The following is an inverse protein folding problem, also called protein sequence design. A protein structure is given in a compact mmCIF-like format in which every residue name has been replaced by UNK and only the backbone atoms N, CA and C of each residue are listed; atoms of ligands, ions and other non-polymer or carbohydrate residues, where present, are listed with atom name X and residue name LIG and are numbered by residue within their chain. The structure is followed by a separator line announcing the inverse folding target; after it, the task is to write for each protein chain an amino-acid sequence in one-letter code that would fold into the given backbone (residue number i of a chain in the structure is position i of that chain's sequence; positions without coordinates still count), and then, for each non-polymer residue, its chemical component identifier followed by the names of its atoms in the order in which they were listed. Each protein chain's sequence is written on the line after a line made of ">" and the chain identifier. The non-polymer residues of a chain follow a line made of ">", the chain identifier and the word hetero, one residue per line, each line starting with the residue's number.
data_IF_623327869991
#
_entry.id   IF_623327869991
#
_cell.length_a   1.000
_cell.length_b   1.000
_cell.length_c   1.000
_cell.angle_alpha   90.00
_cell.angle_beta   90.00
_cell.angle_gamma   90.00
#
_symmetry.space_group_name_H-M   'P 1'
#
loop_
_entity.id
_entity.type
_entity.pdbx_description
1 polymer ?
#
# COMPACT_ATOMS: atom_id res chain seq x y z
N UNK A 1 -13.74 2.51 7.80
CA UNK A 1 -14.04 1.64 6.70
C UNK A 1 -14.92 2.39 5.17
N UNK A 2 -15.65 3.41 5.48
CA UNK A 2 -15.78 4.13 4.80
C UNK A 2 -15.13 4.83 3.80
N UNK A 3 -13.97 5.57 4.66
CA UNK A 3 -13.44 6.62 3.89
C UNK A 3 -12.53 5.93 3.59
N UNK A 4 -11.38 5.11 3.60
CA UNK A 4 -10.57 3.76 3.05
C UNK A 4 -11.29 3.81 1.96
N UNK A 5 -12.72 2.56 2.04
CA UNK A 5 -13.24 2.52 0.23
C UNK A 5 -13.12 3.81 -0.59
N UNK A 6 -13.69 4.43 -0.08
CA UNK A 6 -13.72 6.59 -1.20
C UNK A 6 -12.83 6.54 -1.89
N UNK A 7 -11.42 6.61 -0.88
CA UNK A 7 -10.05 7.15 -0.91
C UNK A 7 -9.31 6.31 -2.08
N UNK A 8 -9.66 4.75 -1.97
CA UNK A 8 -9.21 3.50 -2.87
C UNK A 8 -10.03 3.77 -3.96
N UNK A 9 -11.43 4.00 -4.17
CA UNK A 9 -11.98 4.38 -5.18
C UNK A 9 -11.75 5.72 -6.36
N UNK A 10 -11.74 7.08 -5.33
CA UNK A 10 -11.00 8.23 -5.83
C UNK A 10 -9.25 7.89 -6.32
N UNK A 11 -9.03 7.15 -6.20
CA UNK A 11 -7.31 7.14 -6.70
C UNK A 11 -7.34 6.11 -7.54
N UNK A 12 -8.25 5.21 -7.68
CA UNK A 12 -8.34 4.42 -8.69
C UNK A 12 -9.04 5.03 -10.15
N UNK A 13 -9.92 5.71 -10.04
CA UNK A 13 -10.45 6.00 -11.00
C UNK A 13 -9.82 7.71 -11.22
N UNK A 14 -9.15 8.50 -10.12
CA UNK A 14 -8.13 9.60 -11.08
C UNK A 14 -7.12 9.53 -11.66
N UNK A 15 -6.47 8.14 -11.31
CA UNK A 15 -5.26 7.93 -12.04
C UNK A 15 -4.86 6.47 -13.03
N UNK A 16 -5.84 5.56 -12.47
CA UNK A 16 -5.94 4.42 -13.29
C UNK A 16 -4.84 3.44 -13.17
N UNK A 17 -4.59 3.51 -11.43
CA UNK A 17 -3.73 2.40 -10.73
C UNK A 17 -4.49 0.96 -10.79
N UNK A 18 -3.32 0.40 -11.19
CA UNK A 18 -3.87 -1.42 -11.18
C UNK A 18 -4.53 -1.79 -9.95
N UNK A 19 -3.86 -1.53 -9.21
CA UNK A 19 -4.80 -1.90 -7.44
C UNK A 19 -4.76 -0.80 -6.57
N UNK A 20 -5.44 -0.53 -5.92
CA UNK A 20 -5.12 0.36 -4.62
C UNK A 20 -6.29 -0.01 -3.84
N UNK A 21 -5.67 -0.07 -2.48
CA UNK A 21 -6.38 -0.50 -1.02
C UNK A 21 -5.58 -0.05 0.09
N UNK A 22 -5.83 -0.54 1.17
CA UNK A 22 -5.37 -0.75 2.30
C UNK A 22 -5.17 -2.24 3.16
N UNK A 23 -4.16 -2.36 3.44
CA UNK A 23 -4.43 -3.12 5.06
C UNK A 23 -4.56 -2.94 6.31
N UNK A 24 -4.72 -3.53 7.37
CA UNK A 24 -4.86 -2.98 8.40
C UNK A 24 -4.05 -3.77 9.82
N UNK A 25 -3.72 -3.24 10.45
CA UNK A 25 -2.63 -3.94 11.34
C UNK A 25 -3.85 -4.88 12.57
N UNK A 26 -3.99 -6.04 12.43
CA UNK A 26 -4.75 -6.75 13.54
C UNK A 26 -4.16 -8.25 13.80
N UNK A 27 -4.09 -8.44 14.77
CA UNK A 27 -3.04 -9.48 15.97
C UNK A 27 -2.42 -9.78 15.05
N UNK A 28 -1.29 -8.67 14.97
CA UNK A 28 0.16 -8.61 14.95
C UNK A 28 0.47 -8.87 12.97
N UNK A 29 -1.08 -9.37 12.41
CA UNK A 29 -0.88 -9.13 10.81
C UNK A 29 -1.20 -7.94 10.39
N UNK A 30 -0.74 -7.82 9.14
CA UNK A 30 -1.75 -6.93 7.91
C UNK A 30 -2.98 -7.61 7.50
N UNK A 31 -4.37 -7.21 7.42
CA UNK A 31 -5.64 -8.00 7.25
C UNK A 31 -5.88 -6.98 5.80
N UNK A 32 -6.24 -7.32 5.03
CA UNK A 32 -6.93 -7.07 3.59
C UNK A 32 -8.38 -5.95 4.12
N UNK A 33 -7.96 -4.92 4.11
CA UNK A 33 -9.38 -3.46 4.30
C UNK A 33 -9.67 -3.45 2.86
N UNK A 34 -10.47 -2.44 2.85
CA UNK A 34 -10.90 -2.12 1.49
C UNK A 34 -10.12 -1.17 0.46
N UNK A 35 -10.48 -2.13 -0.98
CA UNK A 35 -9.39 -1.92 -1.57
C UNK A 35 -10.22 -1.96 -3.51
N UNK A 36 -9.70 -1.77 -4.60
CA UNK A 36 -9.96 -1.52 -5.60
C UNK A 36 -9.10 -2.44 -6.95
N UNK A 37 -9.42 -3.38 -7.26
CA UNK A 37 -8.42 -3.98 -8.02
C UNK A 37 -8.88 -5.39 -8.02
N UNK A 38 -7.72 -6.11 -8.33
CA UNK A 38 -8.07 -7.67 -8.75
C UNK A 38 -7.57 -8.14 -7.16
N UNK A 39 -7.76 -9.30 -7.09
CA UNK A 39 -7.82 -10.32 -5.83
C UNK A 39 -6.51 -10.04 -5.27
N UNK A 40 -6.22 -10.12 -4.15
CA UNK A 40 -4.98 -9.68 -3.58
C UNK A 40 -4.98 -10.88 -2.21
N UNK A 41 -3.85 -10.45 -1.34
CA UNK A 41 -3.85 -11.84 -0.23
C UNK A 41 -4.29 -11.57 0.60
N UNK A 42 -5.27 -11.69 1.61
CA UNK A 42 -5.79 -11.15 2.50
C UNK A 42 -4.84 -11.17 3.88
N UNK A 43 -4.11 -12.04 4.32
CA UNK A 43 -3.06 -11.44 5.09
C UNK A 43 -1.55 -11.39 4.87
N UNK A 44 -0.74 -10.46 5.46
CA UNK A 44 0.61 -10.29 4.84
C UNK A 44 1.29 -10.07 6.85
N UNK A 45 2.15 -11.23 7.00
CA UNK A 45 3.61 -11.28 7.94
C UNK A 45 4.25 -9.84 8.37
N UNK A 46 4.58 -9.44 9.11
CA UNK A 46 5.50 -8.22 9.71
C UNK A 46 6.67 -8.40 8.92
N UNK A 47 7.35 -7.62 8.29
CA UNK A 47 8.52 -7.68 7.88
C UNK A 47 8.54 -8.28 6.19
N UNK A 48 7.34 -9.01 6.07
CA UNK A 48 7.19 -9.35 4.67
C UNK A 48 7.14 -8.90 3.30
N UNK A 49 7.00 -9.05 2.51
CA UNK A 49 6.88 -8.29 1.09
C UNK A 49 7.54 -6.82 1.09
N UNK A 50 6.31 -5.89 0.67
CA UNK A 50 6.39 -4.41 0.43
C UNK A 50 5.89 -4.34 1.56
N UNK A 51 4.99 -4.64 1.61
CA UNK A 51 3.63 -3.92 2.61
C UNK A 51 3.99 -4.29 4.14
N UNK A 52 4.90 -5.25 4.24
CA UNK A 52 5.09 -6.07 5.78
C UNK A 52 6.69 -5.37 6.15
N UNK A 53 7.34 -4.82 4.82
CA UNK A 53 8.74 -4.08 4.90
C UNK A 53 8.44 -2.48 5.66
N UNK A 54 7.16 -2.09 4.86
CA UNK A 54 6.57 -0.49 5.54
C UNK A 54 6.49 -0.15 6.38
N UNK A 55 5.81 -1.31 7.17
CA UNK A 55 5.21 -1.72 8.48
C UNK A 55 6.55 -2.00 9.22
N UNK A 56 6.87 -2.60 9.13
CA UNK A 56 8.15 -2.91 10.12
C UNK A 56 9.59 -1.41 10.04
N UNK A 57 9.30 -1.12 9.08
CA UNK A 57 10.51 0.00 9.11
C UNK A 57 10.11 1.61 9.54
N UNK A 58 8.36 1.30 9.48
CA UNK A 58 7.19 3.13 9.53
C UNK A 58 7.63 3.95 8.86
N UNK A 59 8.41 3.23 7.47
CA UNK A 59 8.45 4.58 6.19
C UNK A 59 7.63 4.23 5.43
N UNK A 60 7.43 4.95 3.92
CA UNK A 60 6.99 4.64 2.73
C UNK A 60 8.40 3.79 1.60
N UNK A 61 7.57 3.02 1.07
CA UNK A 61 8.80 2.21 0.17
C UNK A 61 8.11 2.42 -1.14
N UNK A 62 9.31 2.66 -2.15
CA UNK A 62 8.94 3.09 -3.20
C UNK A 62 9.66 2.27 -4.41
N UNK A 63 8.79 0.90 -4.94
CA UNK A 63 9.64 0.31 -5.60
C UNK A 63 9.12 0.31 -7.31
N UNK A 64 10.24 0.17 -7.75
CA UNK A 64 10.28 0.99 -9.36
C UNK A 64 10.53 -0.48 -10.44
N UNK A 65 10.61 -1.54 -9.76
CA UNK A 65 10.62 -3.00 -10.23
C UNK A 65 10.06 -4.03 -8.95
N UNK A 66 9.21 -4.42 -8.90
CA UNK A 66 8.65 -5.27 -8.14
C UNK A 66 9.28 -6.66 -8.28
N UNK A 67 10.15 -6.83 -9.14
CA UNK A 67 10.90 -8.51 -9.24
C UNK A 67 12.47 -7.75 -8.79
N UNK A 68 12.78 -6.46 -8.65
CA UNK A 68 14.04 -6.71 -7.97
C UNK A 68 14.09 -6.32 -6.64
N UNK A 69 12.62 -6.60 -5.43
CA UNK A 69 12.70 -6.12 -4.50
C UNK A 69 12.74 -7.47 -3.67
N UNK A 70 13.34 -7.39 -2.83
CA UNK A 70 14.20 -8.70 -1.87
C UNK A 70 12.65 -9.20 -0.84
N UNK A 71 12.32 -10.68 -1.58
CA UNK A 71 11.22 -11.08 -0.72
C UNK A 71 9.97 -10.36 -1.07
N UNK A 72 9.85 -10.12 -2.30
CA UNK A 72 8.12 -9.44 -3.01
C UNK A 72 7.68 -10.61 -2.61
N UNK A 73 6.74 -10.45 -2.62
CA UNK A 73 5.61 -11.18 -2.30
C UNK A 73 4.51 -10.89 -3.81
N UNK A 74 4.43 -11.93 -4.76
CA UNK A 74 3.59 -11.48 -5.90
C UNK A 74 2.14 -12.08 -5.87
N UNK A 75 1.13 -11.18 -4.83
CA UNK A 75 -0.06 -11.59 -4.84
C UNK A 75 -1.00 -11.58 -6.08
N UNK A 76 -0.46 -10.61 -7.29
CA UNK A 76 -0.62 -10.39 -8.39
C UNK A 76 0.44 -10.76 -9.62
N UNK A 77 0.26 -11.57 -10.77
CA UNK A 77 1.52 -11.71 -11.61
C UNK A 77 1.73 -10.09 -12.56
N UNK A 78 0.29 -9.26 -12.39
CA UNK A 78 0.36 -8.40 -13.41
C UNK A 78 0.98 -7.06 -12.79
N UNK A 79 1.31 -7.09 -11.56
CA UNK A 79 1.94 -6.03 -10.61
C UNK A 79 3.33 -5.42 -11.05
N UNK A 80 3.68 -4.29 -11.28
CA UNK A 80 5.41 -4.49 -12.00
C UNK A 80 6.41 -2.94 -11.16
N UNK A 81 5.24 -1.81 -10.49
CA UNK A 81 5.82 -1.44 -9.66
C UNK A 81 4.62 -1.21 -8.71
N UNK A 82 5.19 -0.57 -7.61
CA UNK A 82 4.57 -0.72 -6.40
C UNK A 82 4.94 0.81 -4.95
N UNK A 83 3.95 1.32 -4.40
CA UNK A 83 3.74 1.99 -3.33
C UNK A 83 3.50 2.04 -2.60
N UNK A 84 4.37 1.63 -1.36
CA UNK A 84 3.30 1.46 0.21
C UNK A 84 3.83 2.72 0.88
N UNK A 85 2.74 3.15 1.72
CA UNK A 85 2.73 4.19 2.50
C UNK A 85 2.13 3.62 4.04
N UNK A 86 3.11 3.66 5.03
CA UNK A 86 2.40 3.25 6.50
C UNK A 86 1.67 4.51 7.46
N UNK A 87 0.80 4.13 7.59
CA UNK A 87 -0.20 4.82 8.13
C UNK A 87 -0.14 5.17 10.04
N UNK A 88 0.90 5.75 10.32
CA UNK A 88 0.86 5.66 11.70
C UNK A 88 0.25 7.33 12.61
N UNK A 89 -0.13 6.74 14.09
CA UNK A 89 -1.06 6.66 15.01
C UNK A 89 -0.34 6.53 16.06
N UNK A 90 -0.74 7.21 17.26
CA UNK A 90 0.34 7.55 18.49
C UNK A 90 1.51 6.49 18.33
N UNK A 91 2.90 6.75 17.47
CA UNK A 91 3.88 6.28 17.01
C UNK A 91 3.71 4.73 16.93
N UNK A 92 2.42 4.21 15.93
CA UNK A 92 2.61 3.11 15.85
C UNK A 92 2.23 3.02 14.06
N UNK A 93 2.56 1.95 13.45
CA UNK A 93 1.73 1.74 12.17
C UNK A 93 0.70 0.82 12.75
N UNK A 94 -0.91 1.56 11.89
CA UNK A 94 -2.14 1.08 12.06
C UNK A 94 -2.48 0.45 10.45
N UNK A 95 -1.94 1.02 9.99
CA UNK A 95 -2.37 0.01 8.38
C UNK A 95 -1.31 1.33 7.31
N UNK A 96 -1.70 0.37 6.52
CA UNK A 96 -0.80 0.75 5.09
C UNK A 96 -1.74 1.13 3.88
N UNK A 97 -1.04 1.57 3.11
CA UNK A 97 -2.03 2.27 1.67
C UNK A 97 -1.00 1.66 1.33
N UNK A 98 -1.67 0.46 0.62
CA UNK A 98 -0.54 -0.28 -1.12
C UNK A 98 -1.18 0.37 -2.70
N UNK A 99 -0.34 0.43 -3.33
CA UNK A 99 -1.13 1.05 -4.77
C UNK A 99 0.04 0.41 -5.83
N UNK A 100 -0.42 -0.47 -6.12
CA UNK A 100 0.40 -0.91 -7.38
C UNK A 100 -0.33 -0.79 -8.80
N UNK A 101 0.97 -0.58 -9.85
CA UNK A 101 0.90 -0.18 -11.35
C UNK A 101 1.47 -1.54 -11.96
N UNK A 102 0.75 -1.37 -13.44
CA UNK A 102 1.10 -2.39 -14.21
C UNK A 102 2.38 -1.81 -15.03
N UNK A 103 2.61 -0.76 -14.67
CA UNK A 103 3.78 -0.29 -15.47
C UNK A 103 4.91 -0.11 -14.33
N UNK A 104 6.06 -0.22 -14.86
CA UNK A 104 7.20 -0.12 -14.39
C UNK A 104 8.07 1.16 -14.19
N UNK A 105 8.11 1.47 -12.88
CA UNK A 105 8.68 2.64 -12.11
C UNK A 105 7.63 4.13 -12.31
N UNK A 106 6.14 3.68 -11.49
CA UNK A 106 5.14 4.34 -11.77
C UNK A 106 5.31 5.22 -10.92
N UNK A 107 6.02 5.45 -10.04
CA UNK A 107 5.93 5.85 -8.58
C UNK A 107 7.14 7.06 -8.17
N UNK A 108 7.13 8.14 -7.80
CA UNK A 108 8.06 9.07 -7.58
C UNK A 108 7.77 9.35 -5.82
N UNK A 109 8.94 10.14 -5.81
CA UNK A 109 9.55 10.82 -4.27
C UNK A 109 7.92 11.96 -4.31
N UNK A 110 7.51 12.41 -5.47
CA UNK A 110 6.27 13.45 -4.98
C UNK A 110 5.26 12.85 -4.48
N UNK A 111 4.80 11.74 -5.70
CA UNK A 111 3.74 10.53 -5.39
C UNK A 111 4.20 9.82 -3.68
N UNK A 112 5.04 9.88 -3.02
CA UNK A 112 4.87 9.52 -1.62
C UNK A 112 5.16 10.73 -0.57
N UNK A 113 4.86 12.13 -1.55
CA UNK A 113 5.17 13.16 -0.05
C UNK A 113 3.16 13.30 -0.51
N UNK A 114 2.92 13.26 -1.84
CA UNK A 114 1.34 13.53 -1.60
C UNK A 114 0.74 12.56 -0.80
N UNK A 115 1.04 11.30 -1.42
CA UNK A 115 0.01 10.08 -0.14
C UNK A 115 0.54 9.88 1.52
N UNK A 116 1.34 10.30 1.67
CA UNK A 116 1.94 10.44 2.99
C UNK A 116 0.94 11.60 3.86
N UNK A 117 0.60 12.57 2.87
CA UNK A 117 0.14 13.80 3.49
C UNK A 117 -1.36 12.91 3.72
N UNK A 118 -2.23 12.67 2.57
CA UNK A 118 -3.63 12.19 2.54
C UNK A 118 -3.29 11.10 3.61
N UNK A 119 -2.70 10.10 3.70
CA UNK A 119 -2.45 9.13 5.20
C UNK A 119 -2.75 10.07 6.20
N UNK A 120 -1.78 11.07 6.41
CA UNK A 120 -2.16 11.79 7.52
C UNK A 120 -3.10 12.26 7.71
N UNK A 121 -4.17 12.83 7.17
CA UNK A 121 -5.33 13.13 7.16
C UNK A 121 -6.51 12.30 7.66
N UNK A 122 -6.69 10.96 7.17
CA UNK A 122 -7.64 10.14 7.27
C UNK A 122 -7.66 9.73 8.63
N UNK A 123 -8.91 10.02 8.79
CA UNK A 123 -9.47 9.32 10.30
C UNK A 123 -9.37 7.95 10.57
N UNK A 124 -8.40 7.47 11.84
CA UNK A 124 -8.15 5.82 12.11
C UNK A 124 -8.77 5.92 13.38
#
# INVERSE_FOLDING_TARGET
>A
VANMANVAAALKQTFGFFWVGFYVVKEEMLVLAPFQGPLACTRIRYGKGVCGTAWKDAQTIVVPDVEQFPGHIACSSDSRSEIVVPIVRDGKVVAVLDIDSDKLNEFDKTDAEYLERLCAILPF
#
